data_IF_858356250094
#
_entry.id   IF_858356250094
#
_cell.length_a   1.000
_cell.length_b   1.000
_cell.length_c   1.000
_cell.angle_alpha   90.00
_cell.angle_beta   90.00
_cell.angle_gamma   90.00
#
_symmetry.space_group_name_H-M   'P 1'
#
loop_
_entity.id
_entity.type
_entity.pdbx_description
1 polymer ?
#
# COMPACT_ATOMS: atom_id res chain seq x y z
N UNK A 1 22.05 -8.38 15.09
CA UNK A 1 21.55 -7.34 14.54
C UNK A 1 21.38 -6.62 13.03
N UNK A 2 21.66 -7.49 12.42
CA UNK A 2 21.24 -6.98 10.87
C UNK A 2 19.84 -7.09 10.39
N UNK A 3 19.66 -8.57 10.64
CA UNK A 3 17.96 -8.75 10.45
C UNK A 3 17.03 -7.76 12.00
N UNK A 4 17.68 -7.67 12.49
CA UNK A 4 16.42 -6.95 13.91
C UNK A 4 16.36 -5.43 12.39
N UNK A 5 17.82 -4.37 12.09
CA UNK A 5 17.28 -3.70 11.16
C UNK A 5 16.69 -3.63 9.96
N UNK A 6 16.56 -4.70 9.70
CA UNK A 6 16.05 -5.20 7.98
C UNK A 6 14.33 -5.55 8.20
N UNK A 7 14.05 -6.03 9.45
CA UNK A 7 13.12 -5.68 10.10
C UNK A 7 12.19 -4.39 10.45
N UNK A 8 12.80 -3.93 11.16
CA UNK A 8 12.42 -2.71 11.42
C UNK A 8 12.03 -1.97 10.27
N UNK A 9 13.11 -2.12 9.04
CA UNK A 9 13.27 -1.17 7.91
C UNK A 9 11.34 -1.79 6.97
N UNK A 10 11.07 -3.31 6.97
CA UNK A 10 10.58 -3.54 5.71
C UNK A 10 8.74 -3.37 6.75
N UNK A 11 8.74 -3.16 8.26
CA UNK A 11 8.04 -2.91 8.52
C UNK A 11 7.56 -1.13 8.76
N UNK A 12 8.36 -0.37 8.34
CA UNK A 12 7.86 0.94 8.45
C UNK A 12 7.34 1.09 7.00
N UNK A 13 7.87 0.44 5.96
CA UNK A 13 7.62 0.41 4.53
C UNK A 13 6.02 -0.28 4.43
N UNK A 14 6.28 -1.38 5.37
CA UNK A 14 4.78 -1.58 5.25
C UNK A 14 3.27 -1.27 5.53
N UNK A 15 4.03 -0.27 7.26
CA UNK A 15 2.94 0.88 7.84
C UNK A 15 2.63 2.09 6.51
N UNK A 16 3.68 2.32 6.00
CA UNK A 16 3.99 3.92 5.52
C UNK A 16 2.62 3.23 4.14
N UNK A 17 3.03 1.72 3.74
CA UNK A 17 2.37 1.32 2.28
C UNK A 17 0.45 1.58 2.53
N UNK A 18 0.28 0.97 3.73
CA UNK A 18 -1.08 1.00 4.54
C UNK A 18 -1.68 1.87 4.53
N UNK A 19 -0.58 2.98 5.36
CA UNK A 19 -1.08 4.71 5.10
C UNK A 19 -1.64 5.11 3.63
N UNK A 20 -0.55 4.77 2.88
CA UNK A 20 -0.65 5.47 1.50
C UNK A 20 -1.76 5.02 1.00
N UNK A 21 -2.47 3.75 1.13
CA UNK A 21 -3.83 3.32 0.64
C UNK A 21 -4.66 4.00 1.13
N UNK A 22 -4.76 3.97 2.29
CA UNK A 22 -5.87 4.79 2.75
C UNK A 22 -5.66 6.12 2.60
N UNK A 23 -5.02 6.76 2.32
CA UNK A 23 -5.25 8.13 2.39
C UNK A 23 -5.80 8.26 1.05
N UNK A 24 -5.26 7.45 -0.24
CA UNK A 24 -6.15 7.31 -1.53
C UNK A 24 -7.48 7.23 -1.90
N UNK A 25 -7.71 5.86 -0.68
CA UNK A 25 -8.66 5.13 -0.95
C UNK A 25 -9.97 5.12 -0.08
N UNK A 26 -9.83 6.31 1.28
CA UNK A 26 -10.90 6.29 2.19
C UNK A 26 -11.84 6.92 1.67
N UNK A 27 -11.82 8.18 0.85
CA UNK A 27 -12.53 8.85 0.43
C UNK A 27 -13.67 8.18 -0.51
N UNK A 28 -13.31 7.16 -1.54
CA UNK A 28 -14.00 6.22 -2.61
C UNK A 28 -14.60 5.35 -2.02
N UNK A 29 -14.43 4.63 -0.45
CA UNK A 29 -14.99 4.27 0.13
C UNK A 29 -16.07 4.81 0.62
N UNK A 30 -15.70 5.53 1.37
CA UNK A 30 -16.40 6.95 2.14
C UNK A 30 -18.34 7.04 1.33
N UNK A 31 -17.49 7.38 0.52
CA UNK A 31 -18.80 7.71 -0.95
C UNK A 31 -19.07 6.66 -1.39
N UNK A 32 -19.17 5.38 -1.48
CA UNK A 32 -19.56 3.95 -1.88
C UNK A 32 -19.04 4.19 -3.68
N UNK A 33 -18.37 4.79 -4.18
CA UNK A 33 -17.52 4.77 -5.04
C UNK A 33 -16.74 3.20 -5.68
N UNK A 34 -16.19 2.77 -4.71
CA UNK A 34 -15.76 1.34 -4.91
C UNK A 34 -16.06 0.49 -3.19
N UNK A 35 -16.49 -0.03 -3.30
CA UNK A 35 -16.79 -1.19 -2.28
C UNK A 35 -15.25 -1.76 -1.44
N UNK A 36 -15.39 -1.30 -0.24
CA UNK A 36 -14.03 -1.86 0.85
C UNK A 36 -12.90 -2.84 0.57
N UNK A 37 -14.00 -4.33 -0.47
CA UNK A 37 -13.12 -5.49 -0.57
C UNK A 37 -12.07 -4.96 -1.57
N UNK A 38 -12.93 -4.39 -2.49
CA UNK A 38 -12.41 -4.15 -4.29
C UNK A 38 -11.53 -2.92 -3.59
N UNK A 39 -11.11 -2.10 -2.98
CA UNK A 39 -10.31 -1.12 -2.44
C UNK A 39 -9.78 -2.01 -1.90
N UNK A 40 -9.41 -3.03 -0.92
CA UNK A 40 -8.46 -4.10 -0.43
C UNK A 40 -7.48 -4.39 -1.42
N UNK A 41 -8.12 -4.94 -2.05
CA UNK A 41 -7.43 -5.54 -3.47
C UNK A 41 -6.55 -4.50 -4.48
N UNK A 42 -6.65 -3.20 -4.23
CA UNK A 42 -5.79 -2.39 -4.72
C UNK A 42 -4.74 -1.89 -3.69
N UNK A 43 -4.73 -2.47 -2.31
CA UNK A 43 -3.53 -2.20 -1.79
C UNK A 43 -2.12 -3.17 -2.01
N UNK A 44 -2.77 -4.61 -2.79
CA UNK A 44 -1.56 -5.82 -2.89
C UNK A 44 -1.21 -5.92 -4.48
N UNK A 45 -2.27 -5.01 -5.91
CA UNK A 45 -2.18 -5.44 -7.06
C UNK A 45 -3.04 -3.80 -7.81
N UNK A 46 -2.59 -4.23 -8.95
CA UNK A 46 -4.04 -3.24 -9.74
C UNK A 46 -4.58 -3.90 -10.22
N UNK A 47 -6.47 -3.31 -10.43
CA UNK A 47 -7.16 -3.84 -11.27
C UNK A 47 -7.68 -2.63 -11.93
N UNK A 48 -8.81 -2.45 -12.84
CA UNK A 48 -9.41 -1.80 -13.64
C UNK A 48 -10.19 -0.95 -12.73
N UNK A 49 -10.69 -1.58 -11.48
CA UNK A 49 -11.83 -0.51 -10.35
C UNK A 49 -10.69 0.16 -9.96
N UNK A 50 -8.84 0.06 -9.52
CA UNK A 50 -8.23 0.50 -9.05
C UNK A 50 -7.75 2.23 -9.82
N UNK A 51 -7.41 1.72 -11.23
CA UNK A 51 -7.19 2.58 -12.01
C UNK A 51 -8.61 4.06 -12.22
N UNK A 52 -9.85 3.21 -12.39
CA UNK A 52 -11.17 4.21 -12.28
C UNK A 52 -10.86 4.94 -11.14
N UNK A 53 -10.50 4.29 -9.70
CA UNK A 53 -10.38 5.00 -8.38
C UNK A 53 -9.60 6.36 -8.33
N UNK A 54 -8.44 5.61 -8.65
CA UNK A 54 -7.56 7.04 -8.33
C UNK A 54 -7.57 7.54 -9.96
N UNK A 55 -8.38 7.53 -10.96
CA UNK A 55 -8.67 8.34 -11.96
C UNK A 55 -9.94 9.38 -11.23
N UNK A 56 -10.86 9.11 -10.62
CA UNK A 56 -11.59 10.17 -9.68
C UNK A 56 -11.08 11.24 -8.59
N UNK A 57 -9.96 10.77 -7.84
CA UNK A 57 -9.13 11.25 -7.09
C UNK A 57 -8.35 12.22 -8.27
N UNK A 58 -7.57 12.61 -8.94
CA UNK A 58 -7.39 13.64 -9.78
C UNK A 58 -7.70 14.77 -9.99
N UNK A 59 -9.11 15.56 -9.63
CA UNK A 59 -9.49 16.18 -9.93
C UNK A 59 -9.25 17.28 -8.72
N UNK A 60 -9.19 16.85 -7.38
CA UNK A 60 -9.16 18.02 -6.31
C UNK A 60 -8.11 17.38 -5.19
N UNK A 61 -7.55 15.77 -5.71
CA UNK A 61 -6.56 15.52 -4.14
C UNK A 61 -4.88 15.96 -4.84
N UNK A 62 -3.65 15.97 -3.67
CA UNK A 62 -2.84 16.05 -4.25
C UNK A 62 -2.24 14.58 -4.54
N UNK A 63 -1.02 14.83 -5.39
CA UNK A 63 -0.51 14.33 -6.64
C UNK A 63 0.52 12.66 -5.80
N UNK A 64 0.67 12.73 -4.58
CA UNK A 64 1.09 11.70 -3.86
C UNK A 64 -0.10 10.91 -3.48
N UNK A 65 -1.58 11.33 -3.05
CA UNK A 65 -2.62 10.68 -2.81
C UNK A 65 -3.02 9.70 -4.43
N UNK A 66 -3.02 10.33 -5.10
CA UNK A 66 -3.35 9.77 -6.64
C UNK A 66 -2.41 9.37 -7.22
N UNK A 67 -1.22 8.97 -6.91
CA UNK A 67 -0.03 7.77 -7.58
C UNK A 67 0.21 6.99 -6.82
N UNK A 68 -0.53 6.34 -5.60
CA UNK A 68 -0.24 4.84 -5.04
C UNK A 68 -0.02 4.02 -5.86
N UNK A 69 1.54 2.91 -5.26
CA UNK A 69 2.01 2.31 -6.07
C UNK A 69 1.75 1.11 -5.21
N UNK A 70 1.26 -0.28 -5.83
CA UNK A 70 1.33 -1.52 -5.02
C UNK A 70 2.65 -2.08 -4.80
N UNK A 71 3.59 -1.79 -5.43
CA UNK A 71 5.10 -1.99 -5.16
C UNK A 71 5.69 -1.92 -3.88
N UNK A 72 5.25 -1.03 -2.97
CA UNK A 72 5.54 -0.20 -1.75
C UNK A 72 5.13 -1.41 -0.93
N UNK A 73 4.30 -2.21 -1.06
CA UNK A 73 3.37 -3.03 -0.04
C UNK A 73 4.42 -4.52 0.02
N UNK A 74 4.79 -4.45 -1.60
CA UNK A 74 5.38 -5.94 -1.66
C UNK A 74 7.12 -6.05 -1.48
N UNK A 75 6.98 -4.57 -1.37
CA UNK A 75 8.70 -3.92 -1.15
C UNK A 75 8.90 -4.48 0.74
N UNK A 76 7.86 -3.55 1.67
CA UNK A 76 8.31 -4.14 2.72
C UNK A 76 7.72 -5.56 3.21
N UNK A 77 6.51 -6.44 2.58
CA UNK A 77 6.47 -7.74 2.92
C UNK A 77 8.13 -8.48 2.54
N UNK A 78 8.71 -8.31 1.47
CA UNK A 78 9.55 -8.80 1.16
C UNK A 78 11.07 -8.57 2.14
N UNK A 79 11.09 -7.43 2.68
CA UNK A 79 12.00 -7.30 3.33
C UNK A 79 12.04 -7.81 5.21
N UNK A 80 10.81 -7.94 5.10
CA UNK A 80 10.61 -8.24 6.39
C UNK A 80 10.58 -9.67 6.27
N UNK A 81 10.36 -10.52 5.03
CA UNK A 81 9.86 -11.87 4.79
C UNK A 81 11.91 -12.22 5.18
N UNK A 82 12.64 -11.63 3.80
CA UNK A 82 13.74 -11.91 4.44
C UNK A 82 14.62 -11.84 5.83
N UNK A 83 13.88 -10.58 6.43
CA UNK A 83 14.63 -11.00 7.96
C UNK A 83 14.45 -12.09 8.59
N UNK A 84 12.94 -12.51 8.15
CA UNK A 84 12.93 -14.10 9.06
C UNK A 84 13.84 -15.56 8.28
N UNK A 85 14.39 -15.34 7.44
CA UNK A 85 14.94 -16.27 6.62
C UNK A 85 16.70 -15.24 6.74
N UNK A 86 16.78 -14.68 7.23
CA UNK A 86 18.24 -14.21 7.62
C UNK A 86 18.71 -14.37 9.49
N UNK A 87 17.53 -14.66 10.64
CA UNK A 87 17.24 -15.22 11.35
C UNK A 87 17.45 -16.50 12.09
N UNK A 88 17.13 -17.27 10.76
CA UNK A 88 16.98 -19.10 10.98
C UNK A 88 18.47 -19.63 10.18
N UNK A 89 19.43 -18.51 9.64
CA UNK A 89 20.33 -18.79 8.75
C UNK A 89 21.90 -19.02 9.57
#
# INVERSE_FOLDING_TARGET
MRAVHLLSFGLLILAFAVLWWWVTYRDVIHYAYLPARDAAVCLVGQTGACSLARALCRGSHPLVAANYWWGTFWIGLAMASLSLTLVRA
#
